data_IF_457886307813
#
_entry.id   IF_457886307813
#
_cell.length_a   1.000
_cell.length_b   1.000
_cell.length_c   1.000
_cell.angle_alpha   90.00
_cell.angle_beta   90.00
_cell.angle_gamma   90.00
#
_symmetry.space_group_name_H-M   'P 1'
#
loop_
_entity.id
_entity.type
_entity.pdbx_description
1 polymer ?
#
# COMPACT_ATOMS: atom_id res chain seq x y z
N UNK A 1 -2.19 9.16 9.09
CA UNK A 1 -0.58 9.15 8.11
C UNK A 1 -1.20 8.22 6.70
N UNK A 2 -1.09 7.52 6.62
CA UNK A 2 -1.77 6.22 5.08
C UNK A 2 -2.78 7.46 4.31
N UNK A 3 -4.35 7.75 5.37
CA UNK A 3 -5.04 8.61 4.64
C UNK A 3 -4.61 9.94 4.11
N UNK A 4 -3.63 10.84 4.45
CA UNK A 4 -3.43 12.24 4.26
C UNK A 4 -2.34 11.46 3.14
N UNK A 5 -1.63 10.37 2.85
CA UNK A 5 -1.01 10.13 1.58
C UNK A 5 -1.56 9.79 0.60
N UNK A 6 -2.76 8.97 0.77
CA UNK A 6 -3.84 8.82 -0.31
C UNK A 6 -4.41 9.51 -1.25
N UNK A 7 -4.78 10.26 -0.61
CA UNK A 7 -5.27 11.77 -0.72
C UNK A 7 -4.42 12.53 -2.37
N UNK A 8 -3.12 11.73 -2.29
CA UNK A 8 -2.11 12.97 -3.04
C UNK A 8 -1.71 11.97 -4.30
N UNK A 9 -2.09 10.31 -4.54
CA UNK A 9 -2.24 9.86 -5.70
C UNK A 9 -3.16 9.90 -6.18
N UNK A 10 -4.55 10.62 -5.92
CA UNK A 10 -5.57 10.69 -6.77
C UNK A 10 -5.68 11.81 -7.76
N UNK A 11 -4.69 12.67 -7.97
CA UNK A 11 -4.49 13.41 -8.40
C UNK A 11 -3.57 13.06 -10.03
N UNK A 12 -4.66 12.14 -10.84
CA UNK A 12 -4.31 12.29 -12.22
C UNK A 12 -5.18 11.78 -13.43
N UNK A 13 -5.95 12.90 -13.60
CA UNK A 13 -7.28 12.85 -14.52
C UNK A 13 -8.10 13.19 -13.74
N UNK A 14 -9.42 13.80 -14.25
CA UNK A 14 -10.03 14.60 -13.84
C UNK A 14 -11.75 14.02 -12.77
N UNK A 15 -11.34 12.86 -13.53
CA UNK A 15 -12.18 11.55 -12.55
C UNK A 15 -11.81 10.34 -12.00
N UNK A 16 -10.07 10.33 -11.50
CA UNK A 16 -9.33 9.57 -10.32
C UNK A 16 -10.61 9.64 -8.95
N UNK A 17 -10.17 10.06 -8.60
CA UNK A 17 -11.27 10.25 -7.87
C UNK A 17 -13.08 9.62 -7.53
N UNK A 18 -13.26 9.83 -8.25
CA UNK A 18 -14.51 9.94 -8.67
C UNK A 18 -14.52 8.10 -9.28
N UNK A 19 -13.90 7.55 -10.11
CA UNK A 19 -13.56 6.50 -10.54
C UNK A 19 -13.16 5.19 -9.25
N UNK A 20 -12.19 5.83 -8.12
CA UNK A 20 -12.15 5.08 -7.17
C UNK A 20 -13.44 5.36 -6.36
N UNK A 21 -14.34 6.08 -6.31
CA UNK A 21 -15.55 6.04 -5.34
C UNK A 21 -16.19 5.28 -6.55
N UNK A 22 -16.29 5.47 -7.54
CA UNK A 22 -17.66 4.43 -8.08
C UNK A 22 -16.72 2.81 -7.59
N UNK A 23 -15.89 2.67 -8.08
CA UNK A 23 -15.38 1.62 -8.08
C UNK A 23 -15.68 1.04 -6.06
N UNK A 24 -15.97 1.94 -5.57
CA UNK A 24 -16.20 1.40 -3.84
C UNK A 24 -14.50 1.15 -3.28
N UNK A 25 -14.09 1.71 -4.20
CA UNK A 25 -12.25 1.11 -3.74
C UNK A 25 -12.14 1.01 -2.43
N UNK A 26 -12.39 0.51 -1.27
CA UNK A 26 -11.38 0.92 0.00
C UNK A 26 -10.16 1.36 0.22
N UNK A 27 -9.58 1.77 0.88
CA UNK A 27 -8.21 2.74 1.00
C UNK A 27 -7.11 1.62 1.10
N UNK A 28 -7.60 0.42 1.30
CA UNK A 28 -6.73 -0.83 1.77
C UNK A 28 -6.79 -1.62 0.54
N UNK A 29 -7.41 -1.91 -0.63
CA UNK A 29 -7.50 -2.33 -1.62
C UNK A 29 -6.11 -1.50 -2.67
N UNK A 30 -6.52 0.03 -2.60
CA UNK A 30 -5.64 0.52 -3.27
C UNK A 30 -4.30 1.20 -3.11
N UNK A 31 -4.24 0.92 -1.59
CA UNK A 31 -2.55 0.50 -0.82
C UNK A 31 -2.20 -0.54 -1.06
N UNK A 32 -3.42 -1.61 -1.04
CA UNK A 32 -2.39 -3.35 -1.85
C UNK A 32 -2.08 -3.45 -3.42
N UNK A 33 -2.72 -2.75 -3.92
CA UNK A 33 -2.67 -2.34 -5.48
C UNK A 33 -0.91 -1.71 -5.53
N UNK A 34 -0.88 -0.57 -4.93
CA UNK A 34 0.22 0.32 -5.05
C UNK A 34 1.43 -0.67 -4.63
N UNK A 35 0.96 -1.21 -3.34
CA UNK A 35 2.14 -1.96 -2.61
C UNK A 35 2.76 -2.87 -4.05
N UNK A 36 2.10 -3.75 -4.63
CA UNK A 36 2.14 -4.96 -5.58
C UNK A 36 2.59 -4.11 -6.58
N UNK A 37 2.21 -2.94 -7.17
CA UNK A 37 3.12 -2.38 -8.35
C UNK A 37 3.95 -1.80 -7.77
N UNK A 38 4.45 -1.02 -6.73
CA UNK A 38 5.90 -0.86 -6.40
C UNK A 38 6.61 -2.17 -6.39
N UNK A 39 6.53 -3.23 -5.76
CA UNK A 39 7.30 -4.56 -5.92
C UNK A 39 7.74 -4.87 -6.84
N UNK A 40 6.84 -5.01 -8.11
CA UNK A 40 7.13 -5.55 -9.34
C UNK A 40 8.37 -4.76 -10.25
N UNK A 41 9.32 -5.85 -10.70
CA UNK A 41 10.57 -5.44 -11.16
C UNK A 41 10.64 -4.39 -11.97
N UNK A 42 9.51 -4.25 -12.94
CA UNK A 42 9.21 -2.90 -14.03
C UNK A 42 8.18 -1.98 -13.51
N UNK A 43 7.73 -1.97 -12.33
CA UNK A 43 6.74 -0.94 -11.32
C UNK A 43 6.62 0.41 -11.48
N UNK A 44 6.23 0.77 -12.61
CA UNK A 44 6.00 2.49 -12.53
C UNK A 44 4.83 3.20 -12.56
N UNK A 45 5.15 4.10 -11.83
CA UNK A 45 3.49 4.89 -11.16
C UNK A 45 3.73 5.57 -12.66
N UNK A 46 2.54 6.16 -13.34
CA UNK A 46 2.18 7.44 -13.70
C UNK A 46 2.93 9.18 -13.06
N UNK A 47 2.95 9.63 -13.95
CA UNK A 47 3.36 10.89 -13.50
C UNK A 47 3.39 11.75 -14.42
N UNK A 48 3.09 13.46 -14.28
CA UNK A 48 2.61 14.62 -14.87
C UNK A 48 3.86 14.95 -15.79
N UNK A 49 3.56 15.23 -17.35
CA UNK A 49 4.31 15.65 -18.48
C UNK A 49 5.58 16.46 -18.04
N UNK A 50 5.49 17.41 -16.94
CA UNK A 50 6.40 18.21 -16.65
C UNK A 50 7.24 17.58 -15.61
N UNK A 51 7.19 16.56 -15.31
CA UNK A 51 8.29 15.94 -14.52
C UNK A 51 8.20 16.31 -12.98
N UNK A 52 7.13 17.04 -12.30
CA UNK A 52 7.27 18.00 -10.82
C UNK A 52 7.67 17.20 -10.20
N UNK A 53 8.92 18.00 -9.25
CA UNK A 53 9.63 17.15 -8.16
C UNK A 53 8.62 16.83 -7.55
N UNK A 54 7.33 17.38 -6.71
CA UNK A 54 6.52 17.26 -6.01
C UNK A 54 5.87 16.10 -6.18
N UNK A 55 5.44 15.42 -7.10
CA UNK A 55 4.56 14.74 -7.92
C UNK A 55 4.87 13.67 -7.59
N UNK A 56 6.62 13.25 -8.28
CA UNK A 56 7.16 12.28 -8.14
C UNK A 56 7.92 11.89 -6.68
N UNK A 57 7.85 12.93 -5.93
CA UNK A 57 8.27 12.72 -4.30
C UNK A 57 7.05 12.15 -3.47
N UNK A 58 5.55 12.47 -3.87
CA UNK A 58 4.11 12.08 -3.50
C UNK A 58 3.97 10.62 -3.44
N UNK A 59 4.79 10.49 -4.99
CA UNK A 59 4.37 8.82 -5.32
C UNK A 59 5.20 8.12 -4.66
N UNK A 60 6.52 8.35 -4.52
CA UNK A 60 7.37 7.30 -3.42
C UNK A 60 7.28 7.42 -2.18
N UNK A 61 6.75 8.80 -1.66
CA UNK A 61 6.34 8.41 -0.29
C UNK A 61 5.21 7.62 -0.03
N UNK A 62 4.13 7.29 -0.93
CA UNK A 62 2.85 6.88 -0.35
C UNK A 62 3.33 5.32 -1.27
N UNK A 63 4.21 5.19 -2.04
CA UNK A 63 4.82 3.99 -2.82
C UNK A 63 5.59 3.37 -1.24
N UNK A 64 6.49 3.74 -0.97
CA UNK A 64 7.03 3.22 0.30
C UNK A 64 6.43 2.69 0.99
N UNK A 65 5.70 3.68 2.03
CA UNK A 65 4.52 3.81 3.01
C UNK A 65 3.82 2.52 2.90
N UNK A 66 3.05 2.71 1.76
CA UNK A 66 1.94 1.11 1.45
C UNK A 66 2.80 -0.49 1.42
N UNK A 67 4.25 -0.28 0.83
CA UNK A 67 5.02 -1.50 1.05
C UNK A 67 5.56 -1.90 2.33
N UNK A 68 6.24 -0.65 3.35
CA UNK A 68 6.42 -0.70 4.22
C UNK A 68 5.01 -1.58 5.56
N UNK A 69 3.87 -0.94 5.23
CA UNK A 69 2.64 -1.76 5.99
C UNK A 69 2.45 -3.06 5.83
N UNK A 70 2.70 -3.42 4.28
CA UNK A 70 2.20 -4.57 3.52
C UNK A 70 3.28 -5.79 3.98
N UNK A 71 4.58 -5.47 4.23
CA UNK A 71 5.70 -6.17 5.10
C UNK A 71 5.73 -6.19 6.54
N UNK A 72 5.15 -5.43 6.98
CA UNK A 72 4.83 -5.07 8.70
C UNK A 72 3.65 -6.02 9.20
N UNK A 73 2.46 -5.56 8.28
CA UNK A 73 1.82 -7.11 8.60
C UNK A 73 2.33 -8.41 7.99
N UNK A 74 2.42 -8.75 6.85
CA UNK A 74 3.03 -9.92 6.90
C UNK A 74 3.79 -10.53 8.52
N UNK A 75 4.84 -9.21 8.32
CA UNK A 75 5.56 -10.13 9.48
C UNK A 75 4.93 -9.91 11.16
N UNK A 76 4.19 -9.34 11.45
CA UNK A 76 3.54 -9.74 12.63
C UNK A 76 2.47 -10.85 12.47
N UNK A 77 1.79 -11.43 11.13
CA UNK A 77 0.93 -12.37 10.90
C UNK A 77 2.12 -14.15 11.06
N UNK A 78 3.35 -13.66 10.97
CA UNK A 78 4.13 -15.21 10.76
C UNK A 78 4.58 -15.25 11.88
N UNK A 79 4.87 -14.11 12.92
CA UNK A 79 4.92 -14.04 14.46
C UNK A 79 4.12 -14.40 15.33
N UNK A 80 2.80 -14.22 15.07
CA UNK A 80 1.52 -14.59 15.64
C UNK A 80 1.28 -15.94 15.09
N UNK A 81 1.69 -16.61 13.93
CA UNK A 81 1.49 -17.66 13.67
C UNK A 81 2.53 -18.55 14.34
N UNK A 82 3.45 -18.55 14.33
CA UNK A 82 4.67 -19.35 14.96
C UNK A 82 4.23 -19.48 16.36
N UNK A 83 3.75 -18.40 17.32
CA UNK A 83 3.58 -18.22 18.81
C UNK A 83 2.36 -18.91 18.91
N UNK A 84 1.58 -18.80 18.45
CA UNK A 84 0.22 -19.94 18.55
C UNK A 84 0.20 -20.90 18.24
N UNK A 85 1.74 -21.33 17.10
CA UNK A 85 1.72 -23.27 16.80
C UNK A 85 2.42 -23.69 18.40
N UNK A 86 3.91 -22.55 18.84
CA UNK A 86 4.28 -22.94 20.00
C UNK A 86 3.65 -22.96 21.54
N UNK A 87 2.63 -22.32 21.61
CA UNK A 87 1.63 -22.33 22.95
C UNK A 87 1.10 -23.61 22.69
N UNK A 88 0.46 -23.83 21.43
CA UNK A 88 -0.69 -25.22 20.81
C UNK A 88 0.12 -26.26 21.85
N UNK A 89 2.04 -26.23 21.33
CA UNK A 89 2.29 -27.59 21.08
C UNK A 89 2.62 -27.37 22.78
N UNK A 90 3.09 -26.65 23.47
CA UNK A 90 3.21 -26.51 25.45
C UNK A 90 2.07 -27.12 25.74
N UNK A 91 0.80 -26.79 25.55
CA UNK A 91 -0.37 -26.73 25.78
C UNK A 91 -1.13 -28.78 25.86
N UNK A 92 -0.46 -29.05 25.06
CA UNK A 92 -0.59 -30.35 24.84
C UNK A 92 0.15 -31.80 25.65
N UNK A 93 0.59 -31.33 26.64
CA UNK A 93 0.78 -31.95 27.68
C UNK A 93 -0.62 -32.45 28.84
#
# INVERSE_FOLDING_TARGET
MVRIYLQVIVKNGANAAADADKAKAKDGTIAGAIALRAMTKDGKFANDNAGTAEIATAVKGVAVSAVTKALDKLTIVIRKTIDLWALRKLKKL
#
